data_IF_045430001514
#
_entry.id   IF_045430001514
#
_cell.length_a   1.000
_cell.length_b   1.000
_cell.length_c   1.000
_cell.angle_alpha   90.00
_cell.angle_beta   90.00
_cell.angle_gamma   90.00
#
_symmetry.space_group_name_H-M   'P 1'
#
loop_
_entity.id
_entity.type
_entity.pdbx_description
1 polymer ?
#
# COMPACT_ATOMS: atom_id res chain seq x y z
N UNK A 1 17.63 -25.24 -18.54
CA UNK A 1 17.31 -23.52 -18.35
C UNK A 1 17.17 -23.70 -16.90
N UNK A 2 18.06 -22.54 -16.28
CA UNK A 2 17.76 -22.28 -14.21
C UNK A 2 17.01 -20.94 -14.76
N UNK A 3 15.57 -21.15 -13.49
CA UNK A 3 15.07 -20.08 -13.24
C UNK A 3 15.31 -19.29 -13.00
N UNK A 4 15.81 -17.76 -13.63
CA UNK A 4 15.96 -16.93 -12.92
C UNK A 4 15.45 -16.63 -11.26
N UNK A 5 16.71 -16.11 -10.39
CA UNK A 5 16.19 -16.04 -9.31
C UNK A 5 15.81 -15.06 -9.04
N UNK A 6 14.77 -14.72 -8.27
CA UNK A 6 13.84 -14.04 -8.08
C UNK A 6 13.28 -13.30 -6.49
N UNK A 7 14.16 -12.61 -6.39
CA UNK A 7 14.78 -11.66 -5.32
C UNK A 7 12.80 -11.37 -5.00
N UNK A 8 12.36 -11.43 -3.93
CA UNK A 8 10.89 -10.83 -3.73
C UNK A 8 11.40 -10.27 -1.95
N UNK A 9 11.29 -8.15 -2.15
CA UNK A 9 11.45 -7.87 -0.90
C UNK A 9 10.04 -7.30 -0.55
N UNK A 10 9.56 -7.63 1.00
CA UNK A 10 8.59 -7.68 0.99
C UNK A 10 8.31 -6.40 2.64
N UNK A 11 7.59 -5.17 2.42
CA UNK A 11 7.43 -4.23 3.39
C UNK A 11 6.30 -3.84 3.86
N UNK A 12 5.84 -4.25 5.01
CA UNK A 12 4.95 -3.65 6.09
C UNK A 12 4.86 -2.60 6.70
N UNK A 13 4.01 -1.73 5.94
CA UNK A 13 3.70 -0.14 6.67
C UNK A 13 2.78 -0.72 8.09
N UNK A 14 2.90 -0.15 8.67
CA UNK A 14 1.84 -0.13 10.00
C UNK A 14 1.78 1.49 10.33
N UNK A 15 0.52 1.70 10.93
CA UNK A 15 -0.24 2.64 11.06
C UNK A 15 0.72 3.94 11.71
N UNK A 16 1.32 3.29 12.28
CA UNK A 16 2.52 4.30 13.76
C UNK A 16 3.87 4.93 12.62
N UNK A 17 3.96 4.28 10.97
CA UNK A 17 4.89 4.56 10.65
C UNK A 17 5.23 6.41 10.17
N UNK A 18 5.57 6.86 10.07
CA UNK A 18 5.75 8.35 9.05
C UNK A 18 5.66 7.95 8.06
N UNK A 19 4.76 9.22 7.19
CA UNK A 19 4.59 8.85 6.07
C UNK A 19 4.96 10.47 5.35
N UNK A 20 5.64 10.88 4.44
CA UNK A 20 5.45 12.01 4.24
C UNK A 20 5.74 11.99 2.53
N UNK A 21 5.10 13.15 1.61
CA UNK A 21 5.06 12.88 0.57
C UNK A 21 5.99 14.22 -0.11
N UNK A 22 7.00 14.44 -1.11
CA UNK A 22 7.45 15.11 -2.03
C UNK A 22 6.67 15.51 -3.52
N UNK A 23 6.35 16.64 -3.55
CA UNK A 23 5.95 16.80 -5.42
C UNK A 23 7.17 17.33 -5.71
N UNK A 24 7.56 17.16 -6.88
CA UNK A 24 8.50 17.57 -7.93
C UNK A 24 7.97 17.92 -9.19
N UNK A 25 7.74 19.14 -9.25
CA UNK A 25 6.82 19.85 -9.92
C UNK A 25 7.32 19.86 -11.78
N UNK A 26 8.81 19.56 -11.79
CA UNK A 26 9.55 19.51 -13.10
C UNK A 26 9.05 18.34 -13.73
N UNK A 27 9.22 17.54 -12.87
CA UNK A 27 9.39 16.25 -13.17
C UNK A 27 8.42 15.42 -13.97
N UNK A 28 6.97 15.65 -13.36
CA UNK A 28 5.47 15.53 -12.77
C UNK A 28 5.61 13.86 -12.51
N UNK A 29 6.24 14.25 -11.02
CA UNK A 29 6.53 13.14 -10.09
C UNK A 29 5.94 13.41 -8.53
N UNK A 30 5.68 12.50 -8.15
CA UNK A 30 5.65 12.35 -6.29
C UNK A 30 6.44 11.19 -5.61
N UNK A 31 7.30 12.05 -4.72
CA UNK A 31 8.13 10.71 -3.77
C UNK A 31 7.03 10.81 -2.49
N UNK A 32 7.27 9.24 -2.23
CA UNK A 32 6.59 9.07 -0.93
C UNK A 32 7.74 8.29 -0.14
N UNK A 33 7.71 9.20 1.20
CA UNK A 33 9.17 8.64 2.06
C UNK A 33 8.45 7.69 3.39
N UNK A 34 8.78 6.20 3.59
CA UNK A 34 8.00 5.88 4.83
C UNK A 34 8.87 5.40 5.74
N UNK A 35 8.95 5.95 6.81
CA UNK A 35 9.91 5.55 8.05
C UNK A 35 10.83 7.33 8.37
N UNK A 36 11.59 6.85 9.32
CA UNK A 36 12.40 8.14 9.33
C UNK A 36 12.93 8.43 8.54
N UNK A 37 13.45 10.43 8.45
CA UNK A 37 14.19 10.28 7.22
C UNK A 37 15.40 9.80 7.14
N UNK A 38 16.49 8.92 8.24
CA UNK A 38 17.22 8.64 7.67
C UNK A 38 17.41 7.32 7.52
N UNK A 39 16.67 7.07 7.49
CA UNK A 39 16.13 4.94 7.04
C UNK A 39 14.83 4.48 6.34
N UNK A 40 14.64 5.82 5.94
CA UNK A 40 13.13 5.70 4.83
C UNK A 40 13.30 4.91 3.48
N UNK A 41 12.20 4.11 3.38
CA UNK A 41 12.00 3.56 2.20
C UNK A 41 11.38 4.36 1.70
N UNK A 42 12.08 5.04 0.62
CA UNK A 42 11.58 5.68 -0.64
C UNK A 42 10.91 5.02 -2.01
N UNK A 43 9.90 5.43 -2.97
CA UNK A 43 9.29 4.97 -3.77
C UNK A 43 8.25 5.99 -4.27
N UNK A 44 8.58 6.50 -6.14
CA UNK A 44 8.02 7.04 -6.70
C UNK A 44 6.71 7.04 -7.66
N UNK A 45 6.41 7.97 -7.74
CA UNK A 45 5.19 7.42 -9.39
C UNK A 45 5.33 8.82 -10.30
N UNK A 46 5.04 8.60 -11.62
CA UNK A 46 4.90 9.78 -12.16
C UNK A 46 3.27 9.54 -12.39
N UNK A 47 2.71 10.53 -12.39
CA UNK A 47 1.10 10.99 -12.45
C UNK A 47 0.12 10.35 -12.95
N UNK A 48 -0.03 9.42 -14.43
CA UNK A 48 -0.42 8.08 -14.45
C UNK A 48 -0.67 6.45 -13.57
N UNK A 49 0.80 6.35 -13.35
CA UNK A 49 0.91 5.45 -12.14
C UNK A 49 0.75 5.55 -10.67
N UNK A 50 0.78 6.96 -10.46
CA UNK A 50 0.48 6.89 -9.07
C UNK A 50 -1.51 6.92 -9.59
N UNK A 51 -2.18 7.59 -10.08
CA UNK A 51 -3.45 7.49 -10.44
C UNK A 51 -4.03 5.66 -10.26
N UNK A 52 -2.98 4.69 -10.93
CA UNK A 52 -3.31 3.47 -11.39
C UNK A 52 -3.14 3.04 -9.57
N UNK A 53 -2.22 3.29 -9.16
CA UNK A 53 -1.65 2.58 -7.86
C UNK A 53 -3.16 3.17 -6.67
N UNK A 54 -3.28 4.54 -6.44
CA UNK A 54 -4.68 4.97 -5.66
C UNK A 54 -5.95 4.31 -6.09
N UNK A 55 -6.62 3.94 -7.48
CA UNK A 55 -7.64 3.29 -7.34
C UNK A 55 -7.50 1.43 -7.20
N UNK A 56 -5.94 0.70 -7.31
CA UNK A 56 -5.70 -0.61 -6.91
C UNK A 56 -5.82 -0.76 -5.67
N UNK A 57 -5.41 0.45 -4.87
CA UNK A 57 -5.07 0.38 -3.26
C UNK A 57 -6.73 0.63 -2.61
N UNK A 58 -7.60 1.70 -3.33
CA UNK A 58 -9.06 2.03 -2.93
C UNK A 58 -9.81 0.85 -3.27
N UNK A 59 -9.97 0.26 -3.96
CA UNK A 59 -10.71 -1.46 -4.65
C UNK A 59 -10.14 -2.23 -3.37
N UNK A 60 -8.79 -2.30 -3.23
CA UNK A 60 -8.23 -3.62 -2.15
C UNK A 60 -8.71 -3.35 -0.89
N UNK A 61 -8.72 -2.11 0.02
CA UNK A 61 -9.14 -1.45 1.20
C UNK A 61 -10.50 -1.81 1.30
N UNK A 62 -11.54 -1.54 -0.16
CA UNK A 62 -12.87 -1.93 0.03
C UNK A 62 -13.52 -3.41 0.45
N UNK A 63 -12.56 -4.37 -0.31
CA UNK A 63 -12.09 -5.62 -0.37
C UNK A 63 -11.91 -6.24 1.35
N UNK A 64 -11.13 -5.44 1.67
CA UNK A 64 -10.62 -5.60 3.53
C UNK A 64 -12.02 -5.62 3.87
N UNK A 65 -12.27 -4.68 4.07
CA UNK A 65 -13.28 -4.44 4.85
C UNK A 65 -14.76 -4.87 4.56
N UNK A 66 -15.07 -5.34 3.31
CA UNK A 66 -16.49 -6.43 2.91
C UNK A 66 -15.52 -7.58 3.56
N UNK A 67 -14.34 -8.16 3.84
CA UNK A 67 -13.86 -9.52 4.19
C UNK A 67 -14.40 -9.31 6.02
N UNK A 68 -13.88 -7.98 6.09
CA UNK A 68 -14.18 -8.43 7.95
C UNK A 68 -15.65 -8.38 8.53
N UNK A 69 -16.64 -7.29 7.19
CA UNK A 69 -17.79 -7.66 7.61
C UNK A 69 -18.65 -8.80 7.86
N UNK A 70 -17.91 -9.44 6.92
CA UNK A 70 -18.90 -10.57 6.71
C UNK A 70 -18.62 -11.77 8.22
N UNK A 71 -16.90 -11.75 8.32
CA UNK A 71 -16.86 -12.68 9.54
C UNK A 71 -17.08 -12.55 10.94
N UNK A 72 -17.55 -10.68 11.14
CA UNK A 72 -18.29 -10.35 12.12
C UNK A 72 -20.19 -10.83 12.34
N UNK A 73 -20.69 -10.93 11.22
CA UNK A 73 -21.51 -11.16 10.67
C UNK A 73 -21.86 -12.74 10.99
N UNK A 74 -21.29 -13.99 10.28
CA UNK A 74 -20.85 -15.06 10.85
C UNK A 74 -20.75 -15.30 12.14
N UNK A 75 -20.01 -14.53 13.23
CA UNK A 75 -19.95 -15.00 14.95
C UNK A 75 -20.90 -14.64 15.91
N UNK A 76 -21.60 -13.89 14.97
CA UNK A 76 -22.88 -13.21 15.55
C UNK A 76 -24.20 -14.47 15.22
N UNK A 77 -24.02 -15.10 14.60
CA UNK A 77 -25.19 -16.42 14.19
C UNK A 77 -24.68 -17.78 14.78
N UNK A 78 -23.43 -17.66 15.28
CA UNK A 78 -23.42 -18.92 15.98
C UNK A 78 -23.46 -19.01 17.53
N UNK A 79 -23.97 -17.66 17.93
CA UNK A 79 -23.96 -18.20 19.40
C UNK A 79 -25.82 -17.28 19.35
N UNK A 80 -26.02 -17.69 18.83
CA UNK A 80 -27.91 -17.64 18.91
C UNK A 80 -28.36 -19.11 18.66
#
# INVERSE_FOLDING_TARGET
>A
MTTPLKVITWVAIRDTCEMTATLHPTEDQIDFLIGPTTDAFEFGFDRPSLRRFIDLAQTSLATLDAGQANSSAQSSVAQS
#
